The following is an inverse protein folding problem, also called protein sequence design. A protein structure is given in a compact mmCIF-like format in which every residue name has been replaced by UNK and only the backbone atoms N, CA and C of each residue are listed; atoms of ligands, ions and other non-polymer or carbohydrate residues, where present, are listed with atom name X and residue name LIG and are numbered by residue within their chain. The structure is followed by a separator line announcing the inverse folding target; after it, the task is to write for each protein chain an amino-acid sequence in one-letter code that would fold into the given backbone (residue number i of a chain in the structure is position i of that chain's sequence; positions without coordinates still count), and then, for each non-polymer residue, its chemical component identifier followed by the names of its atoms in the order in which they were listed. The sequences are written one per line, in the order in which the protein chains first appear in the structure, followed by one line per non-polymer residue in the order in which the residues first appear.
data_IF_378924687432
#
_entry.id   IF_378924687432
#
_cell.length_a   1.000
_cell.length_b   1.000
_cell.length_c   1.000
_cell.angle_alpha   90.00
_cell.angle_beta   90.00
_cell.angle_gamma   90.00
#
_symmetry.space_group_name_H-M   'P 1'
#
loop_
_entity.id
_entity.type
_entity.pdbx_description
1 polymer ?
#
# COMPACT_ATOMS: atom_id res chain seq x y z
N UNK A 1 -12.09 0.94 -16.96
CA UNK A 1 -12.61 -0.14 -16.41
C UNK A 1 -12.39 0.56 -14.89
N UNK A 2 -13.33 0.00 -13.75
CA UNK A 2 -13.17 0.40 -12.45
C UNK A 2 -13.25 -1.01 -11.59
N UNK A 3 -12.39 -1.14 -11.02
CA UNK A 3 -11.60 -2.74 -9.95
C UNK A 3 -12.15 -1.83 -8.30
N UNK A 4 -12.51 -2.80 -7.61
CA UNK A 4 -12.74 -2.60 -6.16
C UNK A 4 -11.84 -3.59 -5.46
N UNK A 5 -10.79 -3.25 -4.96
CA UNK A 5 -9.90 -4.83 -4.36
C UNK A 5 -10.86 -5.17 -3.24
N UNK A 6 -10.84 -6.86 -3.33
CA UNK A 6 -11.60 -7.50 -2.03
C UNK A 6 -10.66 -7.35 -0.98
N UNK A 7 -9.84 -6.85 -0.67
CA UNK A 7 -8.63 -7.18 -0.02
C UNK A 7 -8.38 -6.32 0.61
N UNK A 8 -7.71 -6.40 2.32
CA UNK A 8 -7.68 -5.59 3.46
C UNK A 8 -6.59 -5.03 3.52
N UNK A 9 -5.62 -6.06 3.66
CA UNK A 9 -4.34 -6.30 3.80
C UNK A 9 -3.62 -5.56 2.44
N UNK A 10 -2.52 -4.25 3.00
CA UNK A 10 -1.78 -3.55 2.29
C UNK A 10 -0.48 -4.06 1.63
N UNK A 11 -0.15 -5.47 2.17
CA UNK A 11 0.15 -6.08 1.31
C UNK A 11 -0.17 -6.82 -0.35
N UNK A 12 -1.30 -7.34 -0.13
CA UNK A 12 -2.39 -7.62 -0.87
C UNK A 12 -2.89 -7.03 -2.03
N UNK A 13 -2.66 -5.61 -1.59
CA UNK A 13 -3.60 -4.74 -2.06
C UNK A 13 -2.12 -3.93 -3.29
N UNK A 14 -0.73 -3.93 -2.32
CA UNK A 14 0.05 -3.27 -3.18
C UNK A 14 0.60 -4.11 -4.27
N UNK A 15 0.51 -5.94 -4.06
CA UNK A 15 0.36 -6.52 -4.81
C UNK A 15 -0.03 -6.90 -6.11
N UNK A 16 -1.31 -6.37 -5.63
CA UNK A 16 -2.49 -6.28 -6.88
C UNK A 16 -2.71 -4.78 -7.76
N UNK A 17 -2.09 -3.79 -7.07
CA UNK A 17 -1.80 -3.13 -7.75
C UNK A 17 -0.42 -3.09 -8.64
N UNK A 18 0.57 -3.58 -8.61
CA UNK A 18 1.87 -3.79 -9.03
C UNK A 18 1.41 -4.96 -10.25
N UNK A 19 0.93 -6.33 -10.22
CA UNK A 19 0.05 -7.48 -11.22
C UNK A 19 -0.75 -6.33 -11.77
N UNK A 20 -1.51 -5.50 -11.77
CA UNK A 20 -2.62 -4.75 -13.07
C UNK A 20 -1.32 -3.68 -13.52
N UNK A 21 -0.64 -2.88 -13.08
CA UNK A 21 0.17 -2.37 -13.80
C UNK A 21 1.27 -2.88 -14.28
N UNK A 22 1.51 -4.23 -14.24
CA UNK A 22 2.65 -5.21 -14.74
C UNK A 22 2.31 -5.96 -16.14
N UNK A 23 1.19 -6.30 -16.02
CA UNK A 23 0.17 -7.19 -16.93
C UNK A 23 -0.54 -6.50 -17.51
N UNK A 24 -1.31 -5.17 -17.49
CA UNK A 24 -2.08 -4.82 -18.22
C UNK A 24 -2.03 -4.33 -19.77
N UNK A 25 -2.34 -4.29 -20.96
CA UNK A 25 -2.05 -4.30 -22.19
C UNK A 25 -2.97 -3.77 -22.88
N UNK A 26 -4.03 -3.15 -22.36
CA UNK A 26 -4.92 -2.30 -23.52
C UNK A 26 -4.68 -1.11 -23.64
N UNK A 27 -5.42 -0.70 -24.31
CA UNK A 27 -5.56 0.93 -24.53
C UNK A 27 -6.51 1.98 -23.62
N UNK A 28 -6.88 1.08 -22.94
CA UNK A 28 -8.39 1.67 -21.87
C UNK A 28 -7.36 2.01 -20.51
N UNK A 29 -8.36 2.73 -19.74
CA UNK A 29 -8.00 3.34 -18.58
C UNK A 29 -8.49 2.28 -17.55
N UNK A 30 -7.70 2.43 -16.29
CA UNK A 30 -7.94 1.75 -14.87
C UNK A 30 -8.05 2.70 -13.76
N UNK A 31 -9.26 2.67 -13.02
CA UNK A 31 -9.42 3.52 -11.38
C UNK A 31 -9.23 1.76 -10.53
N UNK A 32 -8.43 1.78 -10.14
CA UNK A 32 -8.47 0.55 -8.54
C UNK A 32 -8.73 1.37 -7.45
N UNK A 33 -9.55 1.06 -6.62
CA UNK A 33 -10.15 1.31 -5.47
C UNK A 33 -10.29 0.59 -4.21
N UNK A 34 -9.09 0.81 -3.72
CA UNK A 34 -8.91 -0.60 -2.03
C UNK A 34 -8.75 0.52 -1.06
N UNK A 35 -8.82 -0.44 0.24
CA UNK A 35 -8.93 0.02 1.50
C UNK A 35 -7.78 -0.62 2.36
N UNK A 36 -6.92 -0.10 3.07
CA UNK A 36 -5.99 -1.13 3.78
C UNK A 36 -6.70 -1.19 5.12
N UNK A 37 -5.75 -2.14 5.73
CA UNK A 37 -6.36 -2.43 7.87
C UNK A 37 -5.12 -1.57 7.94
N UNK A 38 -4.83 -1.31 9.03
CA UNK A 38 -3.73 -0.20 10.24
C UNK A 38 -2.53 -0.67 9.05
N UNK A 39 -1.85 0.36 8.75
CA UNK A 39 -0.59 0.30 8.26
C UNK A 39 0.30 1.57 7.65
N UNK A 40 1.31 1.23 7.83
CA UNK A 40 2.45 2.03 7.72
C UNK A 40 2.56 2.23 6.20
N UNK A 41 2.56 3.01 5.50
CA UNK A 41 3.48 2.63 3.68
C UNK A 41 4.32 3.54 3.40
N UNK A 42 5.28 3.72 3.35
CA UNK A 42 6.89 3.99 3.11
C UNK A 42 7.20 4.08 1.69
N UNK A 43 7.58 5.18 1.33
CA UNK A 43 8.21 5.01 -0.15
C UNK A 43 9.39 4.03 -0.61
N UNK A 44 9.78 4.02 -1.64
CA UNK A 44 10.84 2.84 -2.33
C UNK A 44 11.79 3.19 -2.09
N UNK A 45 12.37 4.74 -1.84
CA UNK A 45 13.56 4.94 -1.10
C UNK A 45 14.03 5.60 0.17
N UNK A 46 12.89 5.36 1.05
CA UNK A 46 13.14 5.90 2.08
C UNK A 46 13.18 4.70 3.42
N UNK A 47 14.33 4.97 4.29
CA UNK A 47 14.26 4.24 5.72
C UNK A 47 13.28 4.32 6.35
N UNK A 48 13.46 2.68 6.40
CA UNK A 48 11.61 2.75 7.26
C UNK A 48 12.27 2.79 9.12
N UNK A 49 13.37 2.89 9.44
CA UNK A 49 14.13 2.84 10.87
C UNK A 49 13.91 4.37 11.04
N UNK A 50 13.63 5.61 10.23
CA UNK A 50 14.11 6.76 10.28
C UNK A 50 12.59 7.70 10.19
N UNK A 51 11.81 6.81 9.95
CA UNK A 51 10.15 7.07 9.15
C UNK A 51 9.25 6.57 10.07
N UNK A 52 9.28 5.63 11.33
CA UNK A 52 8.40 5.11 11.63
C UNK A 52 8.94 4.47 12.86
N UNK A 53 8.52 4.08 13.96
CA UNK A 53 8.46 3.80 15.41
C UNK A 53 7.89 1.99 15.20
N UNK A 54 9.23 1.18 14.31
CA UNK A 54 9.09 -0.02 14.33
C UNK A 54 8.66 -0.94 15.39
N UNK A 55 8.93 -0.92 16.60
CA UNK A 55 8.66 -1.16 18.12
C UNK A 55 7.17 -0.81 17.78
N UNK A 56 6.57 0.29 18.36
CA UNK A 56 5.25 0.85 18.43
C UNK A 56 4.34 0.13 17.03
N UNK A 57 5.07 -0.33 16.34
CA UNK A 57 4.07 -0.71 14.77
C UNK A 57 3.47 -1.89 15.27
N UNK A 58 5.04 -2.91 15.82
CA UNK A 58 4.96 -4.47 15.84
C UNK A 58 4.15 -4.26 17.44
N UNK A 59 4.17 -3.24 18.22
CA UNK A 59 3.14 -4.03 19.26
C UNK A 59 1.52 -3.52 19.49
N UNK A 60 1.21 -2.49 18.21
CA UNK A 60 -0.26 -1.87 17.77
C UNK A 60 -0.65 -3.04 16.59
N UNK A 61 -0.03 -4.37 16.23
CA UNK A 61 -0.29 -4.72 14.83
C UNK A 61 -0.37 -4.09 13.52
N UNK A 62 0.21 -3.09 13.61
CA UNK A 62 0.25 -2.34 12.46
C UNK A 62 1.21 -2.88 11.58
N UNK A 63 0.99 -3.04 10.30
CA UNK A 63 1.57 -3.35 9.03
C UNK A 63 2.78 -2.15 8.98
N UNK A 64 4.00 -2.27 7.90
CA UNK A 64 4.65 -1.69 7.42
C UNK A 64 5.19 -2.37 6.57
N UNK A 65 4.38 -1.70 5.29
CA UNK A 65 4.78 -1.60 3.53
C UNK A 65 5.80 -0.82 2.99
N UNK A 66 6.42 -1.43 2.11
CA UNK A 66 7.07 -0.61 1.04
C UNK A 66 6.43 -0.22 -0.31
N UNK A 67 6.41 0.71 -0.60
CA UNK A 67 5.40 0.73 -2.20
C UNK A 67 6.22 0.68 -2.91
N UNK A 68 6.14 0.88 -4.25
CA UNK A 68 6.87 1.02 -5.69
C UNK A 68 7.13 2.24 -6.03
N UNK A 69 6.24 2.68 -5.57
CA UNK A 69 6.57 4.45 -5.95
C UNK A 69 6.75 5.59 -4.76
N UNK A 70 7.94 6.56 -5.26
CA UNK A 70 8.41 7.17 -4.06
C UNK A 70 7.49 8.01 -3.13
N UNK A 71 7.59 9.32 -2.89
CA UNK A 71 7.68 10.03 -1.99
C UNK A 71 7.70 9.78 -0.73
N UNK A 72 6.69 10.36 0.25
CA UNK A 72 6.89 10.08 1.87
C UNK A 72 6.42 9.47 2.71
N UNK A 73 6.26 8.61 3.95
CA UNK A 73 5.40 8.12 4.24
C UNK A 73 4.31 8.32 4.77
N UNK A 74 3.19 7.34 4.73
CA UNK A 74 1.38 8.02 4.90
C UNK A 74 1.29 6.60 5.86
N UNK A 75 0.48 7.33 7.17
CA UNK A 75 -0.61 5.81 7.68
C UNK A 75 -2.40 5.61 6.96
N UNK A 76 -2.36 4.09 6.96
CA UNK A 76 -3.62 4.12 6.37
C UNK A 76 -4.50 3.25 7.56
N UNK A 77 -5.32 3.19 7.51
CA UNK A 77 -7.22 2.64 8.57
C UNK A 77 -8.21 2.46 7.30
N UNK A 78 -9.36 1.91 8.37
CA UNK A 78 -10.37 1.92 7.13
C UNK A 78 -10.97 3.17 7.13
N UNK A 79 -10.34 4.38 7.86
CA UNK A 79 -11.24 5.29 7.23
C UNK A 79 -10.40 6.43 6.01
N UNK A 80 -9.19 5.65 5.91
CA UNK A 80 -8.69 6.61 4.59
C UNK A 80 -9.35 5.78 3.11
#
# INVERSE_FOLDING_TARGET
MVIISPYTSVYDNLAFEDLLFSSYRGDGRILLLYINDSSVVIGRFQNPWAEADLKALKAHQCSLARRISGGGTVYHDRGN
#
